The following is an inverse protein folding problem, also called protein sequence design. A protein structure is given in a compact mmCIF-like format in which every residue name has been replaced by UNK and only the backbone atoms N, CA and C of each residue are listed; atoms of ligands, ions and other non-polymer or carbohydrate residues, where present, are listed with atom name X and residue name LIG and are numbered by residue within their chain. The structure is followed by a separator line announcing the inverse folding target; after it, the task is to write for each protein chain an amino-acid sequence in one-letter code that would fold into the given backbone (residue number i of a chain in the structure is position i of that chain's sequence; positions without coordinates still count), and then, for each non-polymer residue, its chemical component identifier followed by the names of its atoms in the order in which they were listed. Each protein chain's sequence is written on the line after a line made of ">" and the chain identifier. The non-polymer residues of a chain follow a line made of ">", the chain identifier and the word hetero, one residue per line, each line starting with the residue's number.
data_IF_649671521624
#
_entry.id   IF_649671521624
#
_cell.length_a   1.000
_cell.length_b   1.000
_cell.length_c   1.000
_cell.angle_alpha   90.00
_cell.angle_beta   90.00
_cell.angle_gamma   90.00
#
_symmetry.space_group_name_H-M   'P 1'
#
loop_
_entity.id
_entity.type
_entity.pdbx_description
1 polymer ?
#
# COMPACT_ATOMS: atom_id res chain seq x y z
N UNK A 1 -62.46 -34.37 -19.90
CA UNK A 1 -61.63 -32.98 -19.44
C UNK A 1 -60.53 -33.08 -19.26
N UNK A 2 -60.17 -31.87 -20.59
CA UNK A 2 -58.46 -31.96 -21.01
C UNK A 2 -57.67 -30.72 -19.74
N UNK A 3 -56.37 -31.74 -19.62
CA UNK A 3 -55.28 -30.69 -18.95
C UNK A 3 -54.97 -29.93 -19.21
N UNK A 4 -54.76 -28.51 -18.60
CA UNK A 4 -53.92 -27.57 -18.94
C UNK A 4 -52.55 -27.76 -18.82
N UNK A 5 -51.94 -26.91 -20.55
CA UNK A 5 -50.45 -26.81 -20.83
C UNK A 5 -50.27 -25.86 -20.27
N UNK A 6 -49.52 -25.52 -19.22
CA UNK A 6 -48.95 -24.20 -19.00
C UNK A 6 -47.38 -23.91 -17.90
N UNK A 7 -47.77 -25.61 -17.50
CA UNK A 7 -46.30 -25.68 -15.94
C UNK A 7 -45.06 -25.75 -16.77
N UNK A 8 -44.56 -26.67 -17.90
CA UNK A 8 -43.70 -27.09 -18.84
C UNK A 8 -43.40 -26.17 -20.00
N UNK A 9 -44.11 -25.36 -20.47
CA UNK A 9 -43.90 -24.28 -20.92
C UNK A 9 -42.96 -23.38 -20.40
N UNK A 10 -43.13 -22.84 -18.86
CA UNK A 10 -42.72 -21.70 -18.61
C UNK A 10 -41.56 -21.78 -17.46
N UNK A 11 -41.42 -22.94 -17.15
CA UNK A 11 -39.93 -23.85 -16.84
C UNK A 11 -39.12 -23.93 -17.82
N UNK A 12 -39.37 -24.56 -18.74
CA UNK A 12 -38.31 -24.30 -20.15
C UNK A 12 -37.58 -22.90 -20.47
N UNK A 13 -38.82 -21.75 -20.87
CA UNK A 13 -37.97 -20.10 -20.98
C UNK A 13 -37.63 -20.02 -19.65
N UNK A 14 -37.73 -20.38 -18.42
CA UNK A 14 -36.63 -20.22 -17.12
C UNK A 14 -35.23 -21.24 -17.19
N UNK A 15 -35.34 -22.15 -17.74
CA UNK A 15 -34.08 -23.13 -17.95
C UNK A 15 -33.20 -22.44 -19.26
N UNK A 16 -34.28 -21.52 -20.06
CA UNK A 16 -33.63 -21.64 -21.49
C UNK A 16 -33.13 -19.61 -20.91
N UNK A 17 -33.51 -19.36 -20.28
CA UNK A 17 -33.06 -17.44 -19.54
C UNK A 17 -31.58 -17.68 -18.52
N UNK A 18 -31.97 -18.91 -17.70
CA UNK A 18 -30.68 -18.83 -16.92
C UNK A 18 -29.26 -19.73 -17.56
N UNK A 19 -29.50 -20.80 -18.90
CA UNK A 19 -28.53 -21.25 -19.54
C UNK A 19 -27.76 -20.33 -20.49
N UNK A 20 -28.81 -19.27 -20.75
CA UNK A 20 -27.85 -17.81 -21.45
C UNK A 20 -27.27 -16.84 -20.65
N UNK A 21 -27.61 -16.76 -19.40
CA UNK A 21 -26.81 -15.81 -18.47
C UNK A 21 -25.48 -16.87 -18.41
N UNK A 22 -25.40 -17.95 -17.98
CA UNK A 22 -24.46 -18.98 -17.45
C UNK A 22 -23.33 -19.05 -19.21
N UNK A 23 -23.61 -19.23 -20.03
CA UNK A 23 -23.11 -19.15 -21.19
C UNK A 23 -22.38 -17.69 -21.51
N UNK A 24 -23.08 -16.46 -21.01
CA UNK A 24 -22.16 -15.58 -21.15
C UNK A 24 -21.34 -15.27 -20.04
N UNK A 25 -20.67 -16.20 -19.17
CA UNK A 25 -19.88 -15.52 -18.17
C UNK A 25 -19.10 -17.21 -18.41
N UNK A 26 -19.20 -18.20 -19.32
CA UNK A 26 -18.25 -18.85 -19.73
C UNK A 26 -17.38 -18.91 -20.87
N UNK A 27 -17.20 -17.72 -21.85
CA UNK A 27 -16.63 -17.91 -22.45
C UNK A 27 -14.88 -17.71 -22.27
N UNK A 28 -14.60 -18.80 -22.51
CA UNK A 28 -12.73 -18.73 -22.56
C UNK A 28 -12.26 -17.64 -23.33
N UNK A 29 -11.58 -16.89 -22.30
CA UNK A 29 -10.44 -15.77 -23.07
C UNK A 29 -9.16 -16.71 -23.78
N UNK A 30 -9.34 -17.29 -25.30
CA UNK A 30 -7.82 -17.65 -25.93
C UNK A 30 -7.01 -16.82 -26.01
N UNK A 31 -5.97 -16.78 -24.78
CA UNK A 31 -4.74 -16.39 -24.49
C UNK A 31 -4.12 -16.54 -26.07
N UNK A 32 -3.82 -15.99 -26.76
CA UNK A 32 -2.99 -16.34 -27.93
C UNK A 32 -1.50 -16.77 -27.01
N UNK A 33 -1.36 -17.81 -26.84
CA UNK A 33 0.38 -18.56 -26.50
C UNK A 33 1.12 -17.53 -27.52
N UNK A 34 1.75 -16.22 -27.39
CA UNK A 34 2.69 -16.25 -28.26
C UNK A 34 4.29 -16.89 -27.97
N UNK A 35 4.46 -17.82 -28.95
CA UNK A 35 5.44 -18.67 -28.94
C UNK A 35 6.61 -18.03 -28.01
N UNK A 36 7.33 -18.02 -27.25
CA UNK A 36 8.62 -17.50 -26.43
C UNK A 36 9.38 -17.48 -27.87
N UNK A 37 10.12 -16.33 -27.55
CA UNK A 37 11.68 -16.55 -28.38
C UNK A 37 12.49 -17.18 -28.39
N UNK A 38 13.45 -17.42 -29.29
CA UNK A 38 14.26 -18.88 -29.28
C UNK A 38 15.10 -18.27 -28.55
N UNK A 39 15.51 -19.12 -27.82
CA UNK A 39 16.62 -19.41 -26.65
C UNK A 39 18.39 -18.91 -26.88
N UNK A 40 19.14 -17.91 -27.61
CA UNK A 40 20.14 -18.50 -28.18
C UNK A 40 21.01 -19.13 -27.88
N UNK A 41 21.62 -19.90 -28.44
CA UNK A 41 22.25 -20.84 -28.39
C UNK A 41 23.84 -20.28 -27.62
N UNK A 42 24.20 -21.28 -26.90
CA UNK A 42 25.39 -20.46 -25.90
C UNK A 42 26.73 -21.19 -27.19
N UNK A 43 27.32 -20.18 -27.14
CA UNK A 43 28.98 -20.36 -28.10
C UNK A 43 29.29 -21.37 -27.86
N UNK A 44 30.09 -21.96 -28.56
CA UNK A 44 30.93 -23.28 -28.24
C UNK A 44 31.73 -23.20 -27.02
N UNK A 45 31.90 -23.85 -25.97
CA UNK A 45 32.57 -24.02 -24.79
C UNK A 45 34.08 -24.19 -25.70
N UNK A 46 34.72 -23.57 -25.61
CA UNK A 46 36.60 -23.65 -25.65
C UNK A 46 36.89 -24.46 -24.93
N UNK A 47 37.12 -26.06 -25.42
CA UNK A 47 37.93 -27.06 -24.32
C UNK A 47 39.41 -26.38 -24.12
N UNK A 48 39.56 -26.80 -22.85
CA UNK A 48 41.25 -26.35 -22.70
C UNK A 48 41.93 -25.14 -22.07
N UNK A 49 41.05 -24.37 -21.10
CA UNK A 49 42.27 -23.35 -20.16
C UNK A 49 42.33 -24.06 -19.05
N UNK A 50 43.52 -24.06 -18.48
CA UNK A 50 43.84 -25.29 -16.98
C UNK A 50 42.87 -24.07 -16.19
N UNK A 51 42.63 -25.19 -15.06
CA UNK A 51 41.50 -24.02 -13.80
C UNK A 51 42.71 -23.59 -12.92
N UNK A 52 43.81 -23.42 -12.90
CA UNK A 52 44.64 -22.94 -12.00
C UNK A 52 45.34 -20.96 -12.47
N UNK A 53 44.33 -20.66 -13.03
CA UNK A 53 44.01 -19.05 -13.12
C UNK A 53 42.87 -18.79 -12.78
N UNK A 54 41.65 -19.05 -12.04
CA UNK A 54 40.62 -18.54 -11.26
C UNK A 54 41.78 -17.47 -10.49
N UNK A 55 42.45 -16.20 -11.02
CA UNK A 55 43.03 -15.09 -10.41
C UNK A 55 42.13 -14.32 -9.42
N UNK A 56 42.11 -14.92 -8.03
CA UNK A 56 41.30 -13.78 -7.11
C UNK A 56 41.06 -12.99 -8.01
N UNK A 57 40.11 -12.38 -8.48
CA UNK A 57 39.62 -10.93 -8.58
C UNK A 57 39.31 -10.40 -7.27
N UNK A 58 40.54 -10.34 -7.04
CA UNK A 58 40.80 -9.36 -5.79
C UNK A 58 39.56 -8.00 -6.48
N UNK A 59 38.43 -7.78 -5.47
CA UNK A 59 38.06 -6.69 -6.04
C UNK A 59 38.73 -6.18 -5.19
N UNK A 60 39.67 -5.48 -6.54
CA UNK A 60 40.33 -3.74 -5.65
C UNK A 60 39.27 -3.07 -5.48
N UNK A 61 39.05 -2.97 -4.24
CA UNK A 61 38.01 -1.42 -3.79
C UNK A 61 38.73 -0.48 -4.23
N UNK A 62 37.94 0.04 -5.47
CA UNK A 62 38.68 1.39 -6.28
C UNK A 62 39.02 2.08 -4.95
N UNK A 63 39.92 3.36 -4.69
CA UNK A 63 39.94 3.55 -3.64
C UNK A 63 39.07 4.77 -4.18
N UNK A 64 37.73 5.52 -3.48
CA UNK A 64 37.11 5.93 -3.15
C UNK A 64 35.99 5.97 -3.45
N UNK A 65 35.79 4.39 -4.00
CA UNK A 65 34.18 3.74 -3.77
C UNK A 65 32.83 4.63 -2.91
N UNK A 66 32.09 5.38 -3.02
CA UNK A 66 31.47 6.26 -1.59
C UNK A 66 30.53 5.14 -1.22
N UNK A 67 30.33 4.87 0.31
CA UNK A 67 29.05 3.67 0.80
C UNK A 67 27.77 4.62 0.13
N UNK A 68 26.61 3.64 -0.21
CA UNK A 68 25.69 3.96 -0.78
C UNK A 68 24.76 2.50 -0.61
N UNK A 69 23.07 3.17 -0.02
CA UNK A 69 22.75 2.17 0.55
C UNK A 69 21.65 1.74 -1.03
N UNK A 70 20.99 0.48 -1.19
CA UNK A 70 20.19 -0.26 -1.73
C UNK A 70 19.11 -0.88 -1.06
N UNK A 71 17.75 -0.61 -1.56
CA UNK A 71 16.76 -1.72 -0.76
C UNK A 71 15.67 -1.88 -1.62
N UNK A 72 15.22 -3.01 -0.82
CA UNK A 72 13.65 -3.49 -2.12
C UNK A 72 13.03 -3.36 -0.77
N UNK A 73 11.56 -4.16 -1.31
CA UNK A 73 10.58 -4.41 -0.76
C UNK A 73 10.18 -5.79 -0.86
N UNK A 74 9.78 -6.89 0.50
CA UNK A 74 9.27 -8.05 -0.22
C UNK A 74 7.68 -8.27 -0.82
N UNK A 75 7.43 -6.89 -1.05
CA UNK A 75 6.32 -7.41 -2.08
C UNK A 75 5.67 -5.64 -2.58
N UNK A 76 6.10 -5.37 -3.89
CA UNK A 76 6.06 -4.30 -4.47
C UNK A 76 4.65 -4.08 -5.02
N UNK A 77 3.70 -5.18 -4.40
CA UNK A 77 2.05 -4.95 -5.11
C UNK A 77 1.71 -5.29 -3.97
N UNK A 78 0.63 -5.51 -3.04
CA UNK A 78 0.11 -5.36 -1.86
C UNK A 78 -1.42 -5.71 -2.04
N UNK A 79 -2.05 -6.88 -2.37
CA UNK A 79 -3.46 -7.09 -2.63
C UNK A 79 -4.08 -6.70 -1.43
N UNK A 80 -5.12 -5.94 -1.45
CA UNK A 80 -5.90 -5.76 -0.70
C UNK A 80 -7.91 -5.92 -0.96
N UNK A 81 -8.38 -7.45 -0.36
CA UNK A 81 -9.74 -7.57 -0.91
C UNK A 81 -10.07 -7.25 0.78
N UNK A 82 -11.50 -7.87 0.10
CA UNK A 82 -12.91 -7.56 1.65
C UNK A 82 -12.38 -8.17 2.88
N UNK A 83 -11.54 -8.93 2.99
CA UNK A 83 -11.08 -10.22 3.83
C UNK A 83 -9.41 -9.09 4.21
N UNK A 84 -9.15 -8.58 3.98
CA UNK A 84 -7.95 -8.39 4.56
C UNK A 84 -7.90 -7.55 5.81
N UNK A 85 -7.24 -8.43 6.70
CA UNK A 85 -6.92 -7.83 8.07
C UNK A 85 -5.63 -6.87 8.25
N UNK A 86 -5.40 -6.78 7.34
CA UNK A 86 -3.63 -6.19 7.49
C UNK A 86 -2.59 -7.46 6.83
N UNK A 87 -1.23 -6.80 6.85
CA UNK A 87 -0.07 -7.08 6.50
C UNK A 87 0.82 -6.90 7.11
N UNK A 88 1.81 -7.99 7.11
CA UNK A 88 3.46 -7.32 6.89
C UNK A 88 4.20 -6.63 5.85
N UNK A 89 4.95 -5.93 5.81
CA UNK A 89 6.04 -5.95 5.09
C UNK A 89 7.58 -5.43 5.37
N UNK A 90 8.03 -6.70 4.38
CA UNK A 90 9.00 -6.60 4.92
C UNK A 90 10.36 -5.28 4.12
N UNK A 91 10.89 -4.80 4.66
CA UNK A 91 12.01 -3.89 3.40
C UNK A 91 13.44 -4.54 4.31
N UNK A 92 14.12 -4.72 3.24
CA UNK A 92 15.28 -4.99 3.26
C UNK A 92 16.28 -4.22 1.95
N UNK A 93 17.83 -4.47 2.48
CA UNK A 93 18.38 -3.55 1.82
C UNK A 93 20.21 -4.14 2.21
N UNK A 94 20.80 -3.69 1.39
CA UNK A 94 22.51 -3.47 1.71
C UNK A 94 23.06 -2.26 1.21
N UNK A 95 24.08 -2.17 2.52
CA UNK A 95 25.09 -1.03 2.03
C UNK A 95 26.41 -1.67 1.56
N UNK A 96 26.18 -1.03 0.09
CA UNK A 96 27.45 -1.18 -0.10
C UNK A 96 28.86 -0.60 -0.24
N UNK A 97 29.96 -1.14 -0.07
CA UNK A 97 31.41 -0.84 0.29
C UNK A 97 31.48 -0.16 1.67
N UNK A 98 30.72 -1.34 2.31
CA UNK A 98 30.12 -1.54 3.84
C UNK A 98 31.42 -1.63 4.70
N UNK A 99 31.75 -0.49 5.29
CA UNK A 99 32.87 -0.52 5.95
C UNK A 99 32.82 -1.21 8.03
N UNK A 100 31.49 -1.36 7.70
CA UNK A 100 30.93 -2.30 9.63
C UNK A 100 31.68 -3.46 9.80
N UNK A 101 32.40 -3.54 10.68
CA UNK A 101 33.28 -4.76 11.13
C UNK A 101 31.97 -5.71 11.53
N UNK A 102 30.51 -5.18 12.10
CA UNK A 102 30.11 -6.26 12.63
C UNK A 102 28.57 -5.88 12.37
N UNK A 103 27.52 -6.58 12.33
CA UNK A 103 26.03 -5.96 12.55
C UNK A 103 25.94 -4.98 13.86
N UNK A 104 26.72 -5.48 15.25
CA UNK A 104 26.48 -4.91 16.50
C UNK A 104 27.20 -3.43 16.79
N UNK A 105 28.48 -3.49 15.67
CA UNK A 105 29.03 -2.50 15.62
C UNK A 105 28.19 -0.75 16.01
N UNK A 106 27.30 -0.73 15.50
CA UNK A 106 26.94 0.78 15.50
C UNK A 106 27.28 1.85 14.55
N UNK A 107 28.25 1.23 13.18
CA UNK A 107 29.03 2.46 12.96
C UNK A 107 28.14 3.16 11.82
N UNK A 108 27.21 2.34 11.19
CA UNK A 108 26.06 2.95 10.43
C UNK A 108 24.42 2.97 11.02
N UNK A 109 23.87 3.95 10.78
CA UNK A 109 22.36 4.07 11.33
C UNK A 109 21.85 4.00 10.11
N UNK A 110 20.58 3.66 10.01
CA UNK A 110 19.65 3.15 8.77
C UNK A 110 17.82 4.05 9.64
N UNK A 111 17.63 4.80 8.52
CA UNK A 111 16.24 5.56 8.88
C UNK A 111 15.44 4.76 7.69
N UNK A 112 14.54 4.58 7.83
CA UNK A 112 13.44 4.06 6.81
C UNK A 112 12.10 4.83 7.51
N UNK A 113 11.52 5.55 6.20
CA UNK A 113 10.53 6.35 6.35
C UNK A 113 9.36 5.89 5.11
N UNK A 114 8.31 5.17 5.56
CA UNK A 114 6.76 4.84 4.66
C UNK A 114 5.99 5.96 4.87
N UNK A 115 5.29 6.58 3.37
CA UNK A 115 4.56 7.12 3.16
C UNK A 115 3.78 6.88 2.55
N UNK A 116 2.38 7.10 2.73
CA UNK A 116 1.00 6.46 1.85
C UNK A 116 0.57 7.68 1.20
N UNK A 117 -0.18 7.57 0.76
CA UNK A 117 -1.21 8.96 -0.31
C UNK A 117 -1.50 9.82 0.49
N UNK A 118 -1.22 10.95 0.46
CA UNK A 118 -1.23 12.10 0.78
C UNK A 118 -3.37 12.08 0.92
N UNK A 119 -3.90 12.96 1.64
CA UNK A 119 -5.48 13.44 1.45
C UNK A 119 -6.00 14.12 2.03
N UNK A 120 -7.06 15.25 2.05
CA UNK A 120 -7.53 16.53 2.71
C UNK A 120 -8.29 15.62 4.10
N UNK A 121 -7.96 15.90 5.03
CA UNK A 121 -8.25 15.81 6.39
C UNK A 121 -9.50 17.26 6.90
N UNK A 122 -10.40 16.82 7.61
CA UNK A 122 -11.30 17.79 8.26
C UNK A 122 -11.05 17.31 9.77
N UNK A 123 -10.70 18.20 10.56
CA UNK A 123 -10.23 17.71 12.31
C UNK A 123 -11.83 18.92 12.95
N UNK A 124 -12.53 18.12 13.92
CA UNK A 124 -13.38 18.80 14.49
C UNK A 124 -12.77 18.73 16.11
N UNK A 125 -12.88 19.90 16.84
CA UNK A 125 -12.92 20.57 17.95
C UNK A 125 -14.51 20.09 19.06
N UNK A 126 -14.41 19.31 19.34
CA UNK A 126 -15.99 19.36 20.08
C UNK A 126 -15.60 19.99 21.75
N UNK A 127 -16.62 21.13 22.01
CA UNK A 127 -16.73 21.53 23.77
C UNK A 127 -18.09 21.34 24.05
N UNK A 128 -18.22 21.49 25.35
CA UNK A 128 -19.41 21.65 26.30
C UNK A 128 -20.20 22.81 26.17
N UNK A 129 -21.15 22.87 25.36
CA UNK A 129 -22.03 23.91 25.24
C UNK A 129 -23.39 23.78 25.93
N UNK A 130 -23.43 24.60 27.37
CA UNK A 130 -24.97 24.22 28.16
C UNK A 130 -24.98 22.78 28.42
N UNK A 131 -24.15 21.77 28.41
CA UNK A 131 -24.49 20.99 28.61
C UNK A 131 -24.23 19.63 27.80
N UNK A 132 -24.20 20.35 26.41
CA UNK A 132 -24.33 19.20 25.15
C UNK A 132 -22.77 19.49 24.62
N UNK A 133 -22.55 18.23 23.91
CA UNK A 133 -20.79 18.34 23.42
C UNK A 133 -21.15 18.38 21.54
N UNK A 134 -21.08 19.98 21.61
CA UNK A 134 -21.15 20.55 20.27
C UNK A 134 -19.31 20.45 19.54
N UNK A 135 -19.78 20.16 18.01
CA UNK A 135 -18.53 20.81 17.28
C UNK A 135 -18.46 21.95 17.12
N UNK A 136 -17.87 22.78 17.72
CA UNK A 136 -17.43 23.95 18.02
C UNK A 136 -16.21 25.09 17.18
N UNK A 137 -15.68 24.29 16.36
CA UNK A 137 -14.21 24.54 15.91
C UNK A 137 -13.90 23.28 14.71
N UNK A 138 -13.60 23.79 14.00
CA UNK A 138 -13.17 22.38 12.35
C UNK A 138 -11.42 23.43 12.04
N UNK A 139 -10.73 22.91 11.36
CA UNK A 139 -9.93 22.93 10.40
C UNK A 139 -9.54 22.00 9.58
N UNK A 140 -9.06 22.26 8.30
CA UNK A 140 -9.40 21.41 7.12
C UNK A 140 -7.14 21.53 6.97
N UNK A 141 -6.87 20.34 6.98
CA UNK A 141 -5.35 20.43 5.94
C UNK A 141 -5.40 19.91 4.65
N UNK A 142 -4.37 19.87 4.43
CA UNK A 142 -3.91 19.42 2.64
C UNK A 142 -2.69 18.40 3.18
N UNK A 143 -2.49 17.63 2.25
CA UNK A 143 -1.37 17.16 1.88
C UNK A 143 -1.25 15.38 2.73
N UNK A 144 -2.14 15.78 4.16
CA UNK A 144 -2.01 14.54 4.98
C UNK A 144 -2.37 13.32 4.69
N UNK A 145 -0.43 12.44 5.10
CA UNK A 145 -0.09 11.45 4.74
C UNK A 145 -1.36 10.49 5.07
N UNK A 146 -1.92 9.83 4.40
CA UNK A 146 -2.86 8.40 4.74
C UNK A 146 -2.37 7.72 5.74
N UNK A 147 -1.00 7.24 5.63
CA UNK A 147 -0.09 6.07 6.26
C UNK A 147 0.92 6.91 6.43
N UNK A 148 1.65 6.53 7.78
CA UNK A 148 3.18 7.54 8.10
C UNK A 148 3.49 5.71 8.90
N UNK A 149 4.77 5.46 8.50
CA UNK A 149 5.53 4.56 9.39
C UNK A 149 7.06 5.35 9.29
N UNK A 150 7.72 4.83 10.28
CA UNK A 150 9.38 5.80 10.85
C UNK A 150 9.64 4.54 11.51
N UNK A 151 10.76 3.51 11.02
CA UNK A 151 11.86 2.29 11.67
C UNK A 151 13.52 3.04 11.68
N UNK A 152 14.04 2.97 12.56
CA UNK A 152 15.21 3.78 12.56
C UNK A 152 16.29 2.10 13.82
N UNK A 153 17.43 1.91 13.52
CA UNK A 153 17.86 1.39 14.22
C UNK A 153 18.69 2.03 15.64
N UNK A 154 18.16 2.89 15.96
CA UNK A 154 17.98 3.44 17.07
C UNK A 154 17.01 4.95 17.11
N UNK A 155 16.81 5.71 18.46
CA UNK A 155 16.54 7.08 18.25
C UNK A 155 16.82 7.66 17.18
N UNK A 156 15.93 8.24 16.39
CA UNK A 156 15.87 9.24 15.03
C UNK A 156 16.34 10.48 15.34
N UNK A 157 16.56 10.75 16.83
CA UNK A 157 17.02 12.45 17.41
C UNK A 157 18.38 12.21 17.24
N UNK A 158 19.27 11.21 17.77
CA UNK A 158 20.29 10.68 17.97
C UNK A 158 21.15 10.46 16.54
N UNK A 159 20.48 9.98 15.60
CA UNK A 159 20.88 9.69 13.87
C UNK A 159 21.25 10.83 13.16
N UNK A 160 20.17 11.87 13.36
CA UNK A 160 19.99 12.88 12.11
C UNK A 160 19.74 13.75 12.80
N UNK A 161 20.45 15.37 12.41
CA UNK A 161 20.29 16.45 12.75
C UNK A 161 18.59 17.55 12.99
N UNK A 162 18.54 17.98 13.42
CA UNK A 162 17.30 18.47 13.87
C UNK A 162 16.36 19.08 12.38
N UNK A 163 17.56 19.94 11.81
CA UNK A 163 17.38 20.23 10.69
C UNK A 163 17.15 19.41 9.63
N UNK A 164 17.84 18.87 9.57
CA UNK A 164 17.56 17.50 8.30
C UNK A 164 16.20 16.61 8.82
N UNK A 165 15.69 16.44 9.85
CA UNK A 165 14.71 15.77 10.19
C UNK A 165 13.45 16.72 9.75
N UNK A 166 13.22 18.09 9.74
CA UNK A 166 12.64 19.20 9.80
C UNK A 166 12.64 19.21 8.07
N UNK A 167 13.61 19.11 7.34
CA UNK A 167 13.53 19.35 6.24
C UNK A 167 12.87 17.72 5.45
N UNK A 168 13.07 17.11 5.81
CA UNK A 168 12.54 15.91 5.18
C UNK A 168 11.03 14.69 6.09
N UNK A 169 10.56 15.52 6.91
CA UNK A 169 9.65 15.12 7.34
C UNK A 169 9.63 14.06 8.26
N UNK A 170 11.15 14.09 8.88
CA UNK A 170 11.08 12.79 9.79
C UNK A 170 10.89 13.21 11.22
N UNK A 171 9.96 12.11 11.73
CA UNK A 171 9.31 12.01 12.64
C UNK A 171 7.95 12.37 12.95
N UNK A 172 7.04 12.39 14.07
CA UNK A 172 5.86 12.94 13.37
C UNK A 172 5.97 14.50 13.87
N UNK A 173 6.56 14.81 14.51
CA UNK A 173 6.37 16.35 15.26
C UNK A 173 7.15 17.50 14.00
N UNK A 174 7.80 16.82 12.69
CA UNK A 174 8.31 17.26 11.50
C UNK A 174 7.14 17.14 10.53
N UNK A 175 5.96 16.16 10.71
CA UNK A 175 5.39 16.17 9.57
C UNK A 175 4.72 17.35 9.24
N UNK A 176 4.64 17.39 7.73
CA UNK A 176 4.14 18.76 7.01
C UNK A 176 2.99 18.49 6.22
N UNK A 177 2.08 18.95 6.84
CA UNK A 177 0.38 19.16 6.35
C UNK A 177 0.11 20.71 6.37
N UNK A 178 0.01 21.43 5.29
CA UNK A 178 -0.52 22.93 5.41
C UNK A 178 -2.31 22.79 5.64
N UNK A 179 -2.44 23.81 6.64
CA UNK A 179 -3.69 24.08 6.65
C UNK A 179 -4.77 24.18 5.25
N UNK A 180 -5.85 24.00 4.64
CA UNK A 180 -6.21 24.02 3.62
C UNK A 180 -6.16 25.78 2.81
N UNK A 181 -6.12 26.07 1.81
CA UNK A 181 -6.16 27.39 1.21
C UNK A 181 -7.83 28.17 2.03
N UNK A 182 -7.27 29.17 2.33
CA UNK A 182 -7.71 30.38 3.19
C UNK A 182 -8.44 30.03 4.52
N UNK A 183 -7.88 28.67 5.53
CA UNK A 183 -7.71 28.80 6.27
C UNK A 183 -6.65 29.15 7.80
N UNK A 184 -5.93 29.35 6.80
CA UNK A 184 -4.72 29.61 7.90
C UNK A 184 -4.78 30.66 8.06
N UNK A 185 -5.44 32.08 7.61
CA UNK A 185 -5.98 33.22 7.91
C UNK A 185 -7.00 33.39 9.15
N UNK A 186 -7.72 32.37 8.93
CA UNK A 186 -8.83 32.12 10.11
C UNK A 186 -8.52 31.73 11.63
N UNK A 187 -7.56 31.25 11.58
CA UNK A 187 -6.87 30.03 12.56
C UNK A 187 -6.03 30.42 13.21
N UNK A 188 -6.06 30.88 14.64
CA UNK A 188 -4.51 31.32 15.13
C UNK A 188 -3.23 30.29 14.67
N UNK A 189 -2.05 30.60 15.43
CA UNK A 189 -0.86 29.51 15.05
C UNK A 189 -1.03 28.67 15.88
N UNK A 190 -1.93 28.65 17.60
CA UNK A 190 -1.68 27.92 18.21
C UNK A 190 -2.94 26.63 18.34
N UNK A 191 -4.09 27.49 17.83
CA UNK A 191 -5.17 26.24 17.14
C UNK A 191 -4.78 25.53 16.27
N UNK A 192 -4.06 25.88 15.28
CA UNK A 192 -3.21 25.00 14.11
C UNK A 192 -2.22 24.37 14.77
N UNK A 193 -1.65 24.21 15.45
CA UNK A 193 -0.93 22.95 16.14
C UNK A 193 -1.32 22.24 17.41
N UNK A 194 -2.32 22.34 18.05
CA UNK A 194 -3.69 21.50 18.75
C UNK A 194 -4.16 20.82 17.54
N UNK A 195 -4.97 21.58 16.09
CA UNK A 195 -5.51 20.36 15.57
C UNK A 195 -4.18 19.35 14.45
N UNK A 196 -3.16 19.97 14.15
CA UNK A 196 -2.36 19.11 13.95
C UNK A 196 -1.59 18.21 14.69
N UNK A 197 -1.82 18.30 16.16
CA UNK A 197 -0.96 17.31 17.10
C UNK A 197 -2.61 16.02 17.19
N UNK A 198 -3.68 16.64 17.37
CA UNK A 198 -5.21 15.79 17.26
C UNK A 198 -4.90 15.18 15.68
N UNK A 199 -4.64 15.20 14.64
CA UNK A 199 -4.34 14.19 13.95
C UNK A 199 -3.36 13.33 14.13
N UNK A 200 -2.58 13.77 14.23
CA UNK A 200 -1.35 12.62 14.27
C UNK A 200 -1.62 11.38 15.37
N UNK A 201 -2.25 12.42 16.56
CA UNK A 201 -2.85 11.60 17.88
C UNK A 201 -4.16 10.43 17.79
N UNK A 202 -4.79 10.70 16.68
CA UNK A 202 -5.94 9.70 15.82
C UNK A 202 -5.94 8.70 15.09
N UNK A 203 -4.32 9.49 14.34
CA UNK A 203 -3.77 8.10 13.15
C UNK A 203 -2.60 7.35 13.98
N UNK A 204 -2.56 7.49 15.24
CA UNK A 204 -1.27 6.68 15.93
C UNK A 204 -2.41 5.79 16.80
N UNK A 205 -3.51 6.32 17.00
CA UNK A 205 -4.32 5.67 17.64
C UNK A 205 -5.16 4.60 16.73
N UNK A 206 -5.39 4.39 15.27
CA UNK A 206 -5.90 3.82 13.84
C UNK A 206 -4.90 2.56 13.90
N UNK A 207 -3.51 2.78 14.40
CA UNK A 207 -2.14 2.01 13.52
C UNK A 207 -2.23 2.85 12.73
N UNK A 208 -2.43 3.46 11.72
CA UNK A 208 -2.12 4.35 10.95
C UNK A 208 -0.71 5.24 10.89
N UNK A 209 -0.43 5.64 12.16
CA UNK A 209 0.95 6.58 11.62
C UNK A 209 1.60 5.91 13.76
N UNK A 210 2.66 5.22 13.00
CA UNK A 210 3.75 4.40 13.57
C UNK A 210 5.16 4.75 14.13
N UNK A 211 5.61 4.72 15.07
CA UNK A 211 7.05 5.12 14.79
C UNK A 211 8.06 4.25 15.71
N UNK A 212 8.79 3.35 14.86
CA UNK A 212 9.66 2.38 15.64
C UNK A 212 11.14 2.48 15.95
N UNK A 213 11.79 3.00 16.90
CA UNK A 213 13.15 3.11 17.04
C UNK A 213 14.01 2.41 17.12
N UNK A 214 14.12 1.06 17.19
CA UNK A 214 14.69 -0.25 16.87
C UNK A 214 14.13 -0.92 15.82
N UNK A 215 13.12 -0.46 14.73
CA UNK A 215 12.51 -1.57 13.85
C UNK A 215 13.74 -1.78 12.82
N UNK A 216 14.67 -1.13 12.48
CA UNK A 216 15.75 -1.85 11.52
C UNK A 216 17.15 -2.43 12.45
N UNK A 217 17.22 -3.78 12.00
CA UNK A 217 18.48 -4.35 12.78
C UNK A 217 19.06 -5.20 11.22
N UNK A 218 20.54 -4.81 11.38
CA UNK A 218 21.17 -4.99 10.64
C UNK A 218 21.80 -6.81 10.98
N UNK A 219 22.04 -7.63 9.86
CA UNK A 219 22.33 -9.03 9.43
C UNK A 219 23.24 -8.95 9.07
N UNK A 220 24.49 -9.30 9.78
CA UNK A 220 26.00 -8.96 9.57
C UNK A 220 26.40 -7.79 8.72
N UNK A 221 27.19 -7.34 8.12
CA UNK A 221 28.20 -6.40 7.95
C UNK A 221 27.54 -5.20 7.13
N UNK A 222 26.75 -5.65 5.93
CA UNK A 222 26.16 -4.83 5.53
C UNK A 222 24.74 -5.05 4.92
N UNK A 223 24.14 -6.39 5.46
CA UNK A 223 23.03 -6.21 4.87
C UNK A 223 21.58 -5.67 6.40
N UNK A 224 20.83 -5.18 5.81
CA UNK A 224 19.57 -5.26 6.73
C UNK A 224 18.38 -5.29 6.51
N UNK A 225 17.24 -5.30 7.80
CA UNK A 225 15.82 -5.88 7.63
C UNK A 225 15.52 -4.24 8.49
N UNK A 226 13.95 -4.44 8.13
CA UNK A 226 13.12 -4.05 8.83
C UNK A 226 11.57 -4.61 8.44
N UNK A 227 10.75 -4.40 9.46
CA UNK A 227 9.11 -5.53 9.43
C UNK A 227 8.16 -4.01 9.26
N UNK A 228 7.49 -3.59 8.78
CA UNK A 228 6.18 -2.58 8.98
C UNK A 228 4.91 -3.20 8.59
N UNK A 229 4.02 -3.25 9.51
CA UNK A 229 2.63 -3.44 9.81
C UNK A 229 1.53 -2.68 8.96
N UNK A 230 1.12 -3.32 8.24
CA UNK A 230 -0.10 -2.52 7.50
C UNK A 230 -1.25 -2.87 8.04
N UNK A 231 -2.12 -1.64 9.33
CA UNK A 231 -3.31 -2.14 9.63
C UNK A 231 -4.40 -2.38 8.28
N UNK A 232 -5.52 -3.14 8.79
CA UNK A 232 -6.59 -3.36 8.05
C UNK A 232 -7.72 -2.08 7.61
N UNK A 233 -7.06 -1.03 8.36
CA UNK A 233 -7.87 0.60 7.43
C UNK A 233 -7.14 1.51 6.55
N UNK A 234 -5.78 0.21 6.09
CA UNK A 234 -4.74 1.32 5.29
C UNK A 234 -5.90 1.70 3.81
N UNK A 235 -5.22 3.02 3.43
CA UNK A 235 -5.67 3.73 1.74
C UNK A 235 -5.06 3.02 1.62
N UNK A 236 -5.76 2.20 0.35
CA UNK A 236 -5.21 2.13 -0.81
C UNK A 236 -4.84 2.86 -1.80
N UNK A 237 -3.25 2.46 -2.93
CA UNK A 237 -2.90 3.73 -3.40
C UNK A 237 -1.36 3.68 -3.51
N UNK A 238 -0.32 4.80 -4.05
CA UNK A 238 0.89 4.22 -4.05
C UNK A 238 1.93 4.86 -2.68
N UNK A 239 2.93 3.83 -2.12
CA UNK A 239 3.13 4.04 -0.94
C UNK A 239 4.75 4.91 -1.44
N UNK A 240 5.36 5.65 -1.07
CA UNK A 240 6.80 5.57 -1.19
C UNK A 240 7.31 5.56 0.23
N UNK A 241 8.51 4.55 -0.16
CA UNK A 241 9.45 4.51 0.88
C UNK A 241 10.82 4.60 0.33
N UNK A 242 11.55 5.84 1.82
CA UNK A 242 12.66 6.14 1.42
C UNK A 242 13.30 5.76 2.79
N UNK A 243 14.30 5.01 2.00
CA UNK A 243 16.07 4.58 3.12
C UNK A 243 16.93 5.52 2.97
N UNK A 244 17.38 6.20 4.19
CA UNK A 244 18.52 7.01 4.36
C UNK A 244 19.41 6.24 5.36
N UNK A 245 20.65 6.33 4.69
CA UNK A 245 21.99 5.46 5.34
C UNK A 245 22.62 6.92 5.79
N UNK A 246 23.02 6.60 7.63
CA UNK A 246 23.83 8.21 8.21
C UNK A 246 25.05 7.18 8.84
N UNK A 247 26.19 7.83 9.11
CA UNK A 247 27.22 7.66 10.19
C UNK A 247 27.43 9.32 10.22
N UNK A 248 27.91 8.94 11.62
CA UNK A 248 28.35 10.46 12.79
C UNK A 248 27.30 11.63 12.25
N UNK A 249 25.88 11.24 12.38
CA UNK A 249 24.92 12.27 11.97
C UNK A 249 24.98 12.95 10.82
N UNK A 250 25.62 12.29 9.45
CA UNK A 250 26.10 12.54 8.53
C UNK A 250 24.81 11.89 7.14
N UNK A 251 24.30 12.29 6.48
CA UNK A 251 23.65 11.89 5.58
C UNK A 251 24.75 10.82 4.61
N UNK A 252 24.90 9.48 4.20
CA UNK A 252 25.51 9.23 3.34
C UNK A 252 25.13 8.71 2.19
N UNK A 253 23.68 8.22 2.42
CA UNK A 253 23.52 7.60 0.73
C UNK A 253 21.56 7.97 1.16
N UNK A 254 20.97 7.90 0.06
CA UNK A 254 19.38 8.10 0.05
C UNK A 254 19.02 6.81 -1.23
N UNK A 255 17.83 5.81 -0.76
CA UNK A 255 17.16 5.26 -1.83
C UNK A 255 15.82 5.60 -1.73
N UNK A 256 14.83 5.28 -2.86
CA UNK A 256 13.75 5.59 -2.54
C UNK A 256 13.20 4.14 -3.59
N UNK A 257 12.17 3.67 -3.05
CA UNK A 257 11.14 2.66 -3.15
C UNK A 257 9.39 2.65 -3.37
N UNK A 258 8.88 2.28 -4.34
CA UNK A 258 7.48 2.14 -4.22
C UNK A 258 6.90 0.72 -3.77
N UNK A 259 5.98 1.09 -3.29
CA UNK A 259 4.95 -0.18 -3.43
C UNK A 259 3.77 0.35 -3.41
N UNK A 260 2.56 -0.42 -4.37
CA UNK A 260 1.69 -0.44 -4.51
C UNK A 260 0.55 -1.28 -3.78
N UNK A 261 -0.82 -0.53 -2.90
CA UNK A 261 -1.73 -0.93 -2.30
C UNK A 261 -2.69 -1.17 -2.88
N UNK A 262 -3.13 -2.08 -3.86
CA UNK A 262 -4.30 -2.20 -5.04
C UNK A 262 -5.28 -3.22 -4.52
N UNK A 263 -6.56 -2.89 -4.87
CA UNK A 263 -7.90 -3.76 -4.55
C UNK A 263 -7.63 -4.39 -5.43
N UNK A 264 -7.71 -5.83 -4.74
CA UNK A 264 -8.01 -7.45 -5.41
C UNK A 264 -9.48 -7.93 -5.56
N UNK A 265 -9.79 -8.92 -6.37
CA UNK A 265 -10.80 -9.37 -5.90
C UNK A 265 -11.73 -9.34 -6.91
N UNK A 266 -13.05 -9.72 -7.21
CA UNK A 266 -14.44 -9.30 -7.62
C UNK A 266 -14.64 -7.66 -7.30
N UNK A 267 -14.00 -7.31 -6.50
CA UNK A 267 -14.84 -5.92 -6.21
C UNK A 267 -13.73 -4.82 -7.44
N UNK A 268 -12.50 -4.89 -7.34
CA UNK A 268 -11.74 -4.98 -8.57
C UNK A 268 -12.70 -4.83 -10.09
N UNK A 269 -13.32 -5.93 -10.26
CA UNK A 269 -13.66 -6.36 -11.23
C UNK A 269 -14.77 -5.51 -11.59
N UNK A 270 -15.75 -5.46 -10.60
CA UNK A 270 -17.06 -4.43 -10.63
C UNK A 270 -16.91 -3.48 -10.73
N UNK A 271 -16.24 -3.01 -9.56
CA UNK A 271 -15.82 -1.21 -9.87
C UNK A 271 -15.20 -0.72 -11.25
N UNK A 272 -14.42 -1.60 -12.23
CA UNK A 272 -14.00 -1.56 -12.93
C UNK A 272 -14.50 -1.35 -14.21
N UNK A 273 -15.66 -2.25 -14.19
CA UNK A 273 -17.04 -2.50 -14.85
C UNK A 273 -18.10 -1.33 -14.80
N UNK A 274 -17.98 -1.08 -13.47
CA UNK A 274 -19.20 0.01 -13.17
C UNK A 274 -18.30 1.55 -14.19
N UNK A 275 -17.31 1.64 -13.80
CA UNK A 275 -16.81 2.53 -14.66
C UNK A 275 -16.65 2.69 -15.79
N UNK A 276 -16.31 1.89 -16.17
CA UNK A 276 -16.04 1.56 -17.70
C UNK A 276 -17.30 1.50 -18.56
N UNK A 277 -18.15 1.05 -18.27
CA UNK A 277 -19.22 -0.02 -18.85
C UNK A 277 -20.32 1.03 -17.46
N UNK A 278 -20.41 2.00 -17.79
CA UNK A 278 -21.66 2.38 -16.37
C UNK A 278 -23.30 2.22 -16.88
N UNK A 279 -23.19 2.42 -18.94
CA UNK A 279 -25.07 1.83 -18.98
C UNK A 279 -25.08 0.40 -19.23
N UNK A 280 -23.72 -0.66 -19.18
CA UNK A 280 -24.17 -2.09 -19.32
C UNK A 280 -24.09 -2.22 -17.41
N UNK A 281 -23.48 -1.97 -16.83
CA UNK A 281 -23.68 -2.17 -14.82
C UNK A 281 -25.07 -1.62 -14.96
N UNK A 282 -25.66 -0.30 -15.25
CA UNK A 282 -27.06 -0.27 -14.74
C UNK A 282 -28.32 -1.24 -15.43
N UNK A 283 -27.53 -1.30 -16.88
CA UNK A 283 -28.59 -2.89 -17.27
C UNK A 283 -28.44 -3.68 -16.16
N UNK A 284 -27.64 -4.48 -16.16
CA UNK A 284 -27.11 -5.35 -15.43
C UNK A 284 -28.16 -6.10 -14.52
N UNK A 285 -27.87 -4.44 -13.28
CA UNK A 285 -28.19 -4.26 -12.25
C UNK A 285 -29.94 -4.47 -12.16
N UNK A 286 -30.19 -3.87 -12.65
CA UNK A 286 -32.19 -4.01 -13.68
C UNK A 286 -32.21 -5.04 -13.75
N UNK A 287 -31.60 -5.79 -14.78
CA UNK A 287 -32.03 -7.27 -14.92
C UNK A 287 -32.24 -8.67 -13.79
N UNK A 288 -30.70 -8.09 -12.87
CA UNK A 288 -30.92 -8.83 -11.89
C UNK A 288 -31.88 -8.39 -10.76
N UNK A 289 -32.14 -7.26 -10.69
CA UNK A 289 -33.09 -6.96 -9.68
C UNK A 289 -34.63 -7.57 -10.22
N UNK A 290 -35.32 -7.12 -11.58
CA UNK A 290 -36.39 -7.98 -12.37
C UNK A 290 -36.67 -9.46 -11.80
N UNK A 291 -35.36 -10.09 -12.13
CA UNK A 291 -34.63 -11.50 -11.91
C UNK A 291 -35.26 -11.81 -10.25
N UNK A 292 -35.00 -11.75 -9.46
CA UNK A 292 -34.58 -11.40 -7.93
C UNK A 292 -36.29 -11.24 -7.83
N UNK A 293 -36.67 -10.00 -8.36
CA UNK A 293 -38.30 -9.99 -7.88
C UNK A 293 -39.60 -10.57 -8.46
N UNK A 294 -39.30 -11.59 -9.81
CA UNK A 294 -39.66 -12.86 -10.20
C UNK A 294 -39.58 -13.89 -9.77
N UNK A 295 -38.25 -14.47 -9.05
CA UNK A 295 -38.42 -15.56 -8.21
C UNK A 295 -38.63 -15.29 -7.14
N UNK A 296 -38.56 -14.21 -6.46
CA UNK A 296 -39.13 -13.72 -5.24
C UNK A 296 -41.14 -13.83 -5.16
N UNK A 297 -41.39 -13.32 -6.23
CA UNK A 297 -42.82 -13.82 -6.78
C UNK A 297 -43.18 -15.18 -6.66
N UNK A 298 -42.55 -15.81 -7.20
CA UNK A 298 -42.84 -17.10 -7.50
C UNK A 298 -42.75 -17.80 -6.26
N UNK A 299 -41.49 -17.89 -5.73
CA UNK A 299 -41.61 -18.12 -3.62
C UNK A 299 -42.86 -18.28 -3.14
N UNK A 300 -43.64 -16.90 -2.77
CA UNK A 300 -44.14 -16.26 -2.11
C UNK A 300 -45.53 -16.67 -2.73
N UNK A 301 -45.85 -16.99 -3.59
CA UNK A 301 -46.58 -17.40 -4.03
C UNK A 301 -47.75 -18.55 -4.26
N UNK A 302 -46.71 -19.28 -3.39
CA UNK A 302 -46.41 -20.69 -3.93
C UNK A 302 -46.89 -21.38 -2.36
N UNK A 303 -46.27 -20.26 -1.50
CA UNK A 303 -46.78 -20.11 0.60
C UNK A 303 -48.32 -19.86 0.94
N UNK A 304 -49.08 -19.18 -0.07
CA UNK A 304 -49.91 -18.74 0.43
C UNK A 304 -51.70 -19.40 -0.11
N UNK A 305 -51.19 -20.86 -0.46
CA UNK A 305 -52.61 -21.85 -0.92
C UNK A 305 -52.43 -22.74 0.06
#
# INVERSE_FOLDING_TARGET
>A
MPAKPGTAAKAAVLAMLLSAVLVALALPATAQRKKPPAVPTPPPVAKDTPLSQVDEIKREQLPGAKESVQADVSARNVAVTSSFSGTEIVIFGAVDNSQQPSAESGFYDIVIVVEGVPSRQVVRRKSNVAGLWLNTSSATFDLVPSYYAIASTRPIDEIAPEEFRASHGMGFQHLRFPPAFGQAQALSSEDIKEFREAIIRLKEKQGLYVQDQYGVAFIGRSLFRSTIELPANVTVGPFDTRVYLFRDDQLLSQFSVRLNLEREGIERYLHAFAFLHPMFYGLATVAIAVAAGLVASTVFRRSGS
#
